data_IF_128477726163
#
_entry.id   IF_128477726163
#
_cell.length_a   1.000
_cell.length_b   1.000
_cell.length_c   1.000
_cell.angle_alpha   90.00
_cell.angle_beta   90.00
_cell.angle_gamma   90.00
#
_symmetry.space_group_name_H-M   'P 1'
#
loop_
_entity.id
_entity.type
_entity.pdbx_description
1 polymer ?
#
# COMPACT_ATOMS: atom_id res chain seq x y z
N UNK A 1 -6.13 19.81 -8.77
CA UNK A 1 -6.89 19.11 -10.06
C UNK A 1 -7.90 17.94 -10.12
N UNK A 2 -7.13 17.18 -9.77
CA UNK A 2 -7.89 15.99 -9.43
C UNK A 2 -8.99 15.58 -8.29
N UNK A 3 -8.19 16.46 -6.73
CA UNK A 3 -9.41 16.75 -6.13
C UNK A 3 -10.80 17.33 -6.41
N UNK A 4 -10.68 18.47 -7.59
CA UNK A 4 -11.62 18.82 -7.78
C UNK A 4 -12.32 18.57 -8.49
N UNK A 5 -11.97 18.18 -9.61
CA UNK A 5 -12.92 16.99 -10.25
C UNK A 5 -13.63 16.14 -9.63
N UNK A 6 -12.89 14.99 -8.92
CA UNK A 6 -14.03 14.07 -8.01
C UNK A 6 -15.06 14.87 -7.32
N UNK A 7 -14.87 15.86 -6.82
CA UNK A 7 -15.37 16.91 -6.15
C UNK A 7 -17.09 17.52 -7.35
N UNK A 8 -16.70 17.14 -8.50
CA UNK A 8 -17.98 18.12 -9.33
C UNK A 8 -18.57 16.90 -9.94
N UNK A 9 -18.25 15.82 -9.94
CA UNK A 9 -18.83 14.78 -10.55
C UNK A 9 -18.26 14.07 -11.92
N UNK A 10 -17.07 14.56 -12.17
CA UNK A 10 -16.62 14.60 -13.69
C UNK A 10 -16.03 12.74 -13.69
N UNK A 11 -15.87 12.43 -14.77
CA UNK A 11 -15.60 10.94 -14.83
C UNK A 11 -14.16 11.20 -14.76
N UNK A 12 -13.67 10.07 -14.16
CA UNK A 12 -11.83 10.01 -14.00
C UNK A 12 -11.53 9.30 -15.07
N UNK A 13 -10.85 9.79 -15.96
CA UNK A 13 -10.10 8.93 -17.38
C UNK A 13 -9.51 8.15 -16.62
N UNK A 14 -9.01 6.95 -17.30
CA UNK A 14 -8.84 5.59 -16.65
C UNK A 14 -7.06 6.09 -16.88
N UNK A 15 -6.70 7.06 -16.98
CA UNK A 15 -5.26 7.37 -17.43
C UNK A 15 -5.03 7.91 -15.77
N UNK A 16 -5.95 8.99 -15.48
CA UNK A 16 -5.84 10.04 -14.33
C UNK A 16 -6.05 8.89 -12.93
N UNK A 17 -6.74 7.92 -13.31
CA UNK A 17 -7.43 6.82 -12.20
C UNK A 17 -6.09 5.90 -12.31
N UNK A 18 -5.40 5.45 -12.51
CA UNK A 18 -4.15 4.98 -12.73
C UNK A 18 -2.95 5.90 -12.23
N UNK A 19 -2.50 6.90 -12.44
CA UNK A 19 -1.65 8.24 -11.87
C UNK A 19 -2.26 8.13 -10.31
N UNK A 20 -3.87 8.42 -9.90
CA UNK A 20 -3.87 8.23 -8.54
C UNK A 20 -3.90 7.02 -7.78
N UNK A 21 -4.25 6.46 -8.38
CA UNK A 21 -3.86 4.42 -7.67
C UNK A 21 -1.76 4.82 -7.33
N UNK A 22 -1.45 5.13 -8.51
CA UNK A 22 0.19 4.57 -8.02
C UNK A 22 0.83 5.80 -7.09
N UNK A 23 -0.01 7.15 -6.75
CA UNK A 23 -0.14 8.49 -5.61
C UNK A 23 -0.11 7.84 -4.66
N UNK A 24 -0.19 6.50 -4.36
CA UNK A 24 -1.03 5.81 -2.87
C UNK A 24 0.91 5.33 -2.22
N UNK A 25 1.66 5.00 -3.31
CA UNK A 25 2.75 4.80 -3.38
C UNK A 25 3.78 5.58 -2.94
N UNK A 26 3.49 7.10 -3.17
CA UNK A 26 4.44 8.30 -3.32
C UNK A 26 4.20 8.89 -1.75
N UNK A 27 3.25 8.81 -0.81
CA UNK A 27 4.26 8.55 0.13
C UNK A 27 4.59 7.93 1.21
N UNK A 28 4.49 6.76 0.62
CA UNK A 28 5.66 6.06 1.41
C UNK A 28 7.55 6.27 0.97
N UNK A 29 7.48 6.73 -0.48
CA UNK A 29 8.74 6.96 -0.29
C UNK A 29 9.08 8.48 -0.15
N UNK A 30 8.27 9.64 0.19
CA UNK A 30 8.73 10.41 0.54
C UNK A 30 9.36 10.30 2.00
N UNK A 31 8.21 9.35 2.99
CA UNK A 31 8.79 8.73 4.07
C UNK A 31 10.09 8.54 4.31
N UNK A 32 10.74 7.67 3.63
CA UNK A 32 11.69 6.98 3.46
C UNK A 32 12.70 7.67 3.28
N UNK A 33 12.76 8.82 2.18
CA UNK A 33 13.56 10.21 1.87
C UNK A 33 13.65 11.04 2.79
N UNK A 34 12.55 11.35 3.93
CA UNK A 34 12.37 12.32 5.06
C UNK A 34 13.33 11.41 5.84
N UNK A 35 13.43 10.48 6.02
CA UNK A 35 14.21 9.31 6.95
C UNK A 35 15.65 9.81 6.78
N UNK A 36 16.11 8.76 5.23
CA UNK A 36 16.63 8.93 4.74
C UNK A 36 18.07 10.65 4.70
N UNK A 37 17.52 11.68 4.30
CA UNK A 37 17.69 12.78 4.49
C UNK A 37 18.20 13.35 5.82
N UNK A 38 17.54 13.17 7.05
CA UNK A 38 17.57 13.50 8.09
C UNK A 38 18.35 12.12 9.31
N UNK A 39 18.86 11.28 8.62
CA UNK A 39 19.86 9.94 9.29
C UNK A 39 21.64 10.33 8.69
N UNK A 40 21.28 10.46 7.52
CA UNK A 40 22.55 10.87 6.52
C UNK A 40 22.99 12.87 6.98
N UNK A 41 22.23 13.03 7.26
CA UNK A 41 22.82 14.70 7.68
C UNK A 41 23.40 15.02 8.65
N UNK A 42 23.12 14.04 9.84
CA UNK A 42 24.12 14.22 11.12
C UNK A 42 25.41 13.34 11.19
N UNK A 43 25.69 12.61 9.73
CA UNK A 43 26.55 11.68 10.24
C UNK A 43 27.70 12.86 9.96
N UNK A 44 29.05 12.73 10.68
CA UNK A 44 30.33 11.81 11.07
C UNK A 44 29.46 11.09 12.82
N UNK A 45 28.89 12.05 13.03
CA UNK A 45 28.82 11.86 14.81
C UNK A 45 27.71 11.38 15.21
N UNK A 46 27.67 10.26 15.88
CA UNK A 46 26.41 9.54 16.45
C UNK A 46 26.24 10.34 17.79
N UNK A 47 27.06 10.83 18.76
CA UNK A 47 27.18 11.78 19.48
C UNK A 47 27.87 12.86 19.41
N UNK A 48 27.16 14.16 18.46
CA UNK A 48 27.73 14.94 18.62
C UNK A 48 29.01 15.56 19.90
N UNK A 49 30.52 15.50 19.76
CA UNK A 49 31.54 15.87 20.44
C UNK A 49 31.97 14.72 21.68
N UNK A 50 31.56 13.29 21.00
CA UNK A 50 31.67 12.52 22.37
C UNK A 50 31.91 11.25 21.45
N UNK A 51 31.01 10.86 20.21
CA UNK A 51 30.97 9.46 19.85
C UNK A 51 31.27 9.24 18.33
N UNK A 52 32.13 9.29 17.33
CA UNK A 52 31.91 9.06 16.09
C UNK A 52 31.43 7.60 15.55
N UNK A 53 30.66 7.56 14.50
CA UNK A 53 30.08 7.12 13.76
C UNK A 53 31.39 5.82 13.18
N UNK A 54 32.72 5.77 13.03
CA UNK A 54 33.75 5.03 12.89
C UNK A 54 33.80 4.46 13.93
N UNK A 55 34.17 5.11 15.07
CA UNK A 55 34.31 4.44 16.71
C UNK A 55 33.25 3.60 17.30
N UNK A 56 32.00 3.85 17.01
CA UNK A 56 31.00 2.81 17.48
C UNK A 56 30.72 1.53 16.80
N UNK A 57 31.80 1.63 15.79
CA UNK A 57 31.76 -0.07 14.67
C UNK A 57 32.11 -0.94 15.53
N UNK A 58 31.22 -1.88 16.28
CA UNK A 58 32.24 -3.33 16.79
C UNK A 58 32.61 -4.32 16.20
N UNK A 59 33.99 -4.64 16.58
CA UNK A 59 34.84 -5.82 16.22
C UNK A 59 34.18 -7.08 15.55
N UNK A 60 33.21 -7.28 15.55
CA UNK A 60 32.09 -8.07 15.06
C UNK A 60 32.93 -8.40 13.65
N UNK A 61 33.08 -9.80 13.17
CA UNK A 61 33.90 -10.04 12.04
C UNK A 61 32.41 -10.10 10.80
N UNK A 62 32.81 -9.14 9.43
CA UNK A 62 32.33 -8.57 8.50
C UNK A 62 31.06 -9.53 8.14
N UNK A 63 31.76 -10.48 8.03
CA UNK A 63 30.82 -11.72 7.27
C UNK A 63 29.54 -12.29 8.23
N UNK A 64 29.64 -12.15 9.32
CA UNK A 64 28.19 -12.12 10.68
C UNK A 64 27.23 -11.10 10.09
N UNK A 65 28.02 -9.73 10.21
CA UNK A 65 27.01 -8.77 10.23
C UNK A 65 26.32 -8.80 8.43
N UNK A 66 27.15 -9.02 7.67
CA UNK A 66 26.51 -9.52 6.34
C UNK A 66 25.05 -10.57 6.27
N UNK A 67 25.53 -11.41 7.10
CA UNK A 67 24.51 -12.67 7.38
C UNK A 67 23.36 -12.62 7.87
N UNK A 68 23.32 -12.13 8.78
CA UNK A 68 22.15 -11.39 9.60
C UNK A 68 21.47 -10.25 8.51
N UNK A 69 21.94 -9.24 8.02
CA UNK A 69 21.15 -8.47 7.08
C UNK A 69 20.75 -8.60 5.91
N UNK A 70 21.52 -9.29 5.41
CA UNK A 70 20.86 -10.34 4.36
C UNK A 70 19.69 -11.01 4.90
N UNK A 71 19.66 -11.55 5.85
CA UNK A 71 18.70 -12.12 6.79
C UNK A 71 17.03 -11.45 6.75
N UNK A 72 17.54 -10.49 7.20
CA UNK A 72 16.55 -9.14 7.91
C UNK A 72 15.78 -9.00 6.35
N UNK A 73 17.18 -8.22 5.53
CA UNK A 73 16.33 -8.10 4.18
C UNK A 73 15.21 -8.58 3.39
N UNK A 74 15.45 -10.48 3.67
CA UNK A 74 14.74 -11.46 3.20
C UNK A 74 13.58 -11.64 3.36
N UNK A 75 13.95 -11.59 5.13
CA UNK A 75 12.38 -11.80 5.88
C UNK A 75 11.52 -10.61 5.65
N UNK A 76 12.10 -9.17 5.44
CA UNK A 76 10.99 -7.65 5.41
C UNK A 76 10.70 -8.07 4.29
N UNK A 77 11.42 -8.47 3.01
CA UNK A 77 11.05 -8.77 1.34
C UNK A 77 9.63 -9.79 1.47
N UNK A 78 9.71 -10.54 1.97
CA UNK A 78 8.35 -11.82 2.13
C UNK A 78 7.48 -11.32 2.95
N UNK A 79 8.14 -10.83 4.07
CA UNK A 79 6.46 -9.92 5.14
C UNK A 79 5.99 -9.06 4.18
N UNK A 80 6.31 -8.22 3.28
CA UNK A 80 6.13 -6.91 2.51
C UNK A 80 5.39 -7.31 1.48
N UNK A 81 5.94 -8.63 0.33
CA UNK A 81 5.08 -9.71 -0.66
C UNK A 81 3.94 -10.21 0.05
N UNK A 82 4.02 -10.73 1.20
CA UNK A 82 2.83 -11.45 1.84
C UNK A 82 1.73 -10.19 2.10
N UNK A 83 2.10 -9.35 2.63
CA UNK A 83 0.95 -8.04 3.14
C UNK A 83 0.14 -7.21 1.61
N UNK A 84 1.24 -7.28 0.39
CA UNK A 84 0.51 -6.71 -0.40
C UNK A 84 0.10 -7.64 -1.04
N UNK A 85 0.33 -8.95 -1.06
CA UNK A 85 -0.64 -10.24 -1.66
C UNK A 85 -2.28 -10.40 -0.96
N UNK A 86 -1.63 -10.35 0.64
CA UNK A 86 -3.05 -10.53 1.32
C UNK A 86 -3.98 -9.28 0.90
N UNK A 87 -3.63 -7.87 1.19
CA UNK A 87 -4.57 -6.78 1.13
C UNK A 87 -5.14 -6.79 -0.38
N UNK A 88 -4.91 -7.10 -1.63
CA UNK A 88 -5.19 -7.67 -2.59
C UNK A 88 -6.19 -8.47 -3.14
N UNK A 89 -5.88 -9.59 -2.16
CA UNK A 89 -6.54 -10.84 -1.83
C UNK A 89 -8.31 -10.27 -1.02
N UNK A 90 -7.96 -9.92 0.01
CA UNK A 90 -8.75 -9.14 0.65
C UNK A 90 -9.82 -7.75 0.02
N UNK A 91 -9.63 -7.07 -1.12
CA UNK A 91 -10.04 -6.34 -1.87
C UNK A 91 -10.63 -6.93 -2.66
N UNK A 92 -9.84 -8.33 -3.64
CA UNK A 92 -10.96 -8.93 -4.48
C UNK A 92 -12.30 -9.53 -3.95
N UNK A 93 -11.91 -10.52 -2.65
CA UNK A 93 -13.25 -11.37 -1.87
C UNK A 93 -14.10 -9.92 -1.37
N UNK A 94 -13.91 -9.26 -1.29
CA UNK A 94 -15.23 -7.95 -0.61
C UNK A 94 -15.93 -7.60 -1.77
N UNK A 95 -15.48 -7.34 -3.42
CA UNK A 95 -16.08 -7.28 -4.32
C UNK A 95 -17.10 -8.68 -4.64
N UNK A 96 -16.94 -9.79 -4.70
CA UNK A 96 -17.30 -10.94 -4.73
C UNK A 96 -18.46 -10.75 -3.82
N UNK A 97 -18.12 -10.68 -2.71
CA UNK A 97 -19.56 -10.71 -1.37
C UNK A 97 -20.43 -9.45 -1.71
N UNK A 98 -20.30 -8.46 -2.57
CA UNK A 98 -21.11 -7.53 -2.39
C UNK A 98 -22.65 -7.74 -3.77
N UNK A 99 -22.05 -8.26 -4.73
CA UNK A 99 -22.94 -8.97 -5.92
C UNK A 99 -24.19 -9.73 -5.71
N UNK A 100 -24.26 -10.71 -4.59
CA UNK A 100 -25.44 -11.53 -4.06
C UNK A 100 -26.23 -10.86 -3.65
N UNK A 101 -25.88 -9.24 -3.07
CA UNK A 101 -27.16 -8.29 -2.21
C UNK A 101 -28.23 -7.64 -3.33
N UNK A 102 -27.26 -7.35 -4.45
CA UNK A 102 -27.68 -6.67 -5.39
C UNK A 102 -28.77 -7.45 -6.77
N UNK A 103 -27.86 -8.90 -6.79
CA UNK A 103 -29.19 -9.65 -7.34
C UNK A 103 -30.50 -10.14 -6.55
N UNK A 104 -30.58 -10.17 -5.33
CA UNK A 104 -31.86 -9.60 -4.64
C UNK A 104 -32.80 -9.09 -4.72
N UNK A 105 -31.84 -7.76 -4.94
CA UNK A 105 -32.36 -6.64 -4.54
C UNK A 105 -33.19 -6.06 -5.98
N UNK A 106 -32.69 -6.50 -7.04
CA UNK A 106 -32.97 -6.70 -7.98
C UNK A 106 -34.31 -7.15 -7.93
N UNK A 107 -35.49 -6.35 -7.59
CA UNK A 107 -37.09 -6.83 -7.61
C UNK A 107 -37.70 -7.03 -9.05
N UNK A 108 -38.31 -8.71 -9.47
CA UNK A 108 -38.86 -9.16 -10.25
C UNK A 108 -40.02 -7.42 -10.55
N UNK A 109 -39.96 -7.49 -11.62
CA UNK A 109 -40.72 -6.41 -12.12
C UNK A 109 -42.06 -7.36 -13.22
N UNK A 110 -42.30 -8.23 -12.96
CA UNK A 110 -43.35 -9.50 -12.88
C UNK A 110 -44.27 -9.81 -12.28
N UNK A 111 -45.10 -8.97 -11.81
CA UNK A 111 -46.11 -8.79 -11.63
C UNK A 111 -47.18 -8.07 -12.87
N UNK A 112 -47.18 -9.23 -13.41
CA UNK A 112 -48.76 -8.47 -13.83
C UNK A 112 -49.32 -9.52 -14.81
N UNK A 113 -50.63 -9.86 -14.37
CA UNK A 113 -51.43 -10.84 -15.05
C UNK A 113 -51.69 -12.48 -14.45
N UNK A 114 -52.16 -12.53 -13.19
CA UNK A 114 -53.12 -13.22 -12.84
C UNK A 114 -54.67 -12.88 -13.65
N UNK A 115 -55.49 -13.97 -13.75
CA UNK A 115 -57.19 -13.94 -14.30
C UNK A 115 -57.32 -14.31 -15.64
N UNK A 116 -57.59 -15.19 -15.76
CA UNK A 116 -57.93 -16.44 -17.16
C UNK A 116 -58.53 -16.23 -17.12
N UNK A 117 -59.84 -17.54 -17.88
CA UNK A 117 -61.30 -17.52 -18.36
C UNK A 117 -61.03 -16.65 -19.87
N UNK A 118 -61.03 -16.98 -21.18
CA UNK A 118 -62.32 -17.38 -22.23
C UNK A 118 -61.58 -17.96 -23.54
#
# INVERSE_FOLDING_TARGET
VGAWRLRRGHEIGPWLARVLVSMTFAGWVALIAGWYVTEIGRQPWLVTGVLTSADAASTVPAGNIALTLSLYLVLYVVLLASYVRVVFYLAGKARDKSRPLETSMAVPTGFSKAGGVS
#
